data_IF_055342282937
#
_entry.id   IF_055342282937
#
_cell.length_a   1.000
_cell.length_b   1.000
_cell.length_c   1.000
_cell.angle_alpha   90.00
_cell.angle_beta   90.00
_cell.angle_gamma   90.00
#
_symmetry.space_group_name_H-M   'P 1'
#
loop_
_entity.id
_entity.type
_entity.pdbx_description
1 polymer ?
#
# COMPACT_ATOMS: atom_id res chain seq x y z
N UNK A 1 -14.91 -6.90 -15.18
CA UNK A 1 -14.30 -5.22 -14.38
C UNK A 1 -12.95 -5.57 -13.92
N UNK A 2 -12.23 -6.01 -13.57
CA UNK A 2 -11.07 -6.23 -12.84
C UNK A 2 -10.04 -5.99 -13.65
N UNK A 3 -9.64 -6.04 -15.23
CA UNK A 3 -8.50 -5.47 -15.21
C UNK A 3 -8.86 -3.95 -15.81
N UNK A 4 -9.42 -3.53 -15.59
CA UNK A 4 -9.68 -1.73 -15.75
C UNK A 4 -9.15 -1.30 -14.57
N UNK A 5 -9.10 -1.77 -13.09
CA UNK A 5 -9.38 -0.93 -12.24
C UNK A 5 -7.76 -0.91 -11.84
N UNK A 6 -6.84 -1.98 -12.04
CA UNK A 6 -5.68 -2.24 -11.89
C UNK A 6 -4.81 -0.89 -12.59
N UNK A 7 -5.06 -0.77 -14.18
CA UNK A 7 -4.80 0.42 -14.85
C UNK A 7 -4.60 1.74 -14.06
N UNK A 8 -6.24 2.43 -13.71
CA UNK A 8 -6.30 3.40 -12.97
C UNK A 8 -5.70 3.62 -11.88
N UNK A 9 -4.93 2.23 -11.14
CA UNK A 9 -4.09 2.63 -10.25
C UNK A 9 -2.82 2.94 -10.03
N UNK A 10 -2.18 3.09 -10.78
CA UNK A 10 -0.40 2.61 -11.04
C UNK A 10 -0.38 3.93 -12.01
N UNK A 11 -1.25 3.85 -13.21
CA UNK A 11 -1.02 5.04 -14.26
C UNK A 11 -1.46 6.64 -13.35
N UNK A 12 -2.47 6.67 -12.20
CA UNK A 12 -2.71 7.85 -11.36
C UNK A 12 -1.81 8.40 -11.06
N UNK A 13 -1.40 7.10 -9.93
CA UNK A 13 0.01 7.45 -8.93
C UNK A 13 0.94 7.81 -9.67
N UNK A 14 1.85 7.20 -10.80
CA UNK A 14 2.99 8.28 -11.64
C UNK A 14 2.29 9.14 -12.38
N UNK A 15 1.26 9.33 -12.85
CA UNK A 15 1.15 10.85 -13.65
C UNK A 15 0.55 11.96 -12.21
N UNK A 16 -0.04 11.45 -11.44
CA UNK A 16 0.59 12.26 -10.11
C UNK A 16 1.66 13.17 -9.79
N UNK A 17 2.88 12.13 -9.98
CA UNK A 17 4.15 12.18 -9.52
C UNK A 17 5.17 13.42 -10.13
N UNK A 18 3.97 13.16 -11.19
CA UNK A 18 4.94 14.40 -12.75
C UNK A 18 4.51 15.83 -12.31
N UNK A 19 3.16 16.02 -11.25
CA UNK A 19 2.99 17.07 -11.27
C UNK A 19 2.56 17.90 -10.00
N UNK A 20 3.05 16.86 -9.26
CA UNK A 20 2.71 17.04 -7.39
C UNK A 20 4.12 16.65 -7.02
N UNK A 21 4.29 17.37 -5.52
CA UNK A 21 5.12 17.12 -4.75
C UNK A 21 5.10 15.46 -4.51
N UNK A 22 6.43 14.91 -4.41
CA UNK A 22 6.10 13.42 -3.85
C UNK A 22 5.81 12.91 -2.21
N UNK A 23 6.30 14.32 -1.44
CA UNK A 23 5.46 14.01 -0.47
C UNK A 23 3.53 14.07 0.03
N UNK A 24 3.59 15.03 -0.91
CA UNK A 24 2.07 14.72 -0.93
C UNK A 24 1.23 13.59 -1.59
N UNK A 25 1.73 12.69 -2.85
CA UNK A 25 1.41 11.74 -3.29
C UNK A 25 1.50 10.70 -2.23
N UNK A 26 2.62 10.71 -1.06
CA UNK A 26 2.82 9.60 -0.43
C UNK A 26 1.67 10.03 0.66
N UNK A 27 0.90 11.22 1.15
CA UNK A 27 0.11 11.36 2.24
C UNK A 27 -0.99 10.57 1.27
N UNK A 28 -1.38 11.10 0.33
CA UNK A 28 -2.92 10.10 -0.60
C UNK A 28 -2.67 8.56 0.02
N UNK A 29 -1.62 8.29 -0.70
CA UNK A 29 -1.32 6.95 -0.67
C UNK A 29 -1.33 6.50 0.63
N UNK A 30 -0.95 6.94 1.62
CA UNK A 30 -1.36 6.01 3.19
C UNK A 30 -2.63 6.28 3.45
N UNK A 31 -3.64 7.33 3.01
CA UNK A 31 -5.41 7.27 3.24
C UNK A 31 -5.45 5.76 2.94
N UNK A 32 -5.15 4.92 2.58
CA UNK A 32 -5.16 3.59 1.94
C UNK A 32 -6.00 2.79 3.23
N UNK A 33 -5.80 3.00 4.94
CA UNK A 33 -6.15 2.11 5.88
C UNK A 33 -7.38 2.84 5.77
N UNK A 34 -7.63 3.87 5.96
CA UNK A 34 -8.60 4.61 6.30
C UNK A 34 -10.28 4.15 5.23
N UNK A 35 -9.39 3.98 3.71
CA UNK A 35 -10.13 3.68 2.38
C UNK A 35 -10.86 2.17 2.75
N UNK A 36 -9.35 1.12 3.12
CA UNK A 36 -10.12 -0.27 3.51
C UNK A 36 -11.07 -0.17 4.67
N UNK A 37 -11.13 0.65 5.64
CA UNK A 37 -12.32 0.83 6.22
C UNK A 37 -13.61 0.49 6.17
N UNK A 38 -13.44 1.85 5.34
CA UNK A 38 -14.77 2.14 4.44
C UNK A 38 -15.23 1.32 3.43
N UNK A 39 -14.39 0.96 2.62
CA UNK A 39 -14.63 -0.35 1.46
C UNK A 39 -15.37 -1.34 2.19
N UNK A 40 -14.52 -2.16 3.24
CA UNK A 40 -15.15 -2.96 4.33
C UNK A 40 -15.86 -3.01 4.78
N UNK A 41 -16.79 -1.75 5.45
CA UNK A 41 -17.97 -1.47 5.97
C UNK A 41 -18.82 -1.38 5.00
N UNK A 42 -18.70 -1.21 3.73
CA UNK A 42 -19.65 -1.40 2.75
C UNK A 42 -20.04 -2.64 1.90
N UNK A 43 -19.02 -3.35 1.82
CA UNK A 43 -18.84 -4.36 0.86
C UNK A 43 -19.39 -5.38 2.06
N UNK A 44 -18.69 -5.87 2.72
CA UNK A 44 -19.12 -6.68 4.49
C UNK A 44 -20.13 -6.29 4.81
N UNK A 45 -20.90 -5.24 4.72
CA UNK A 45 -21.87 -4.89 5.91
C UNK A 45 -21.20 -4.56 7.18
N UNK A 46 -20.31 -4.68 7.44
CA UNK A 46 -19.79 -4.40 8.62
C UNK A 46 -19.41 -3.63 9.70
N UNK A 47 -20.32 -3.34 10.64
CA UNK A 47 -20.37 -1.92 11.08
C UNK A 47 -18.95 -1.44 11.56
N UNK A 48 -18.56 -0.12 11.09
CA UNK A 48 -17.34 0.57 11.85
C UNK A 48 -16.99 0.79 13.39
N UNK A 49 -16.08 0.52 14.24
CA UNK A 49 -16.28 0.45 15.60
C UNK A 49 -15.14 1.62 15.54
N UNK A 50 -15.37 2.73 16.48
CA UNK A 50 -14.68 3.67 17.04
C UNK A 50 -13.91 3.34 17.09
N UNK A 51 -12.68 2.58 17.41
CA UNK A 51 -11.79 2.45 18.04
C UNK A 51 -10.75 2.14 16.48
N UNK A 52 -11.59 1.18 15.87
CA UNK A 52 -11.12 1.01 14.46
C UNK A 52 -10.56 2.53 13.45
N UNK A 53 -11.70 3.41 13.79
CA UNK A 53 -11.41 4.44 12.90
C UNK A 53 -10.29 5.48 13.42
N UNK A 54 -10.45 5.50 15.26
CA UNK A 54 -9.15 5.72 15.65
C UNK A 54 -8.28 5.63 15.79
N UNK A 55 -7.96 4.41 15.47
CA UNK A 55 -6.16 3.68 15.24
C UNK A 55 -6.17 4.19 13.47
N UNK A 56 -6.70 3.90 12.64
CA UNK A 56 -6.85 4.61 11.25
C UNK A 56 -6.36 6.01 11.21
N UNK A 57 -6.91 6.88 11.62
CA UNK A 57 -6.81 7.87 11.92
C UNK A 57 -5.52 8.65 12.92
N UNK A 58 -5.11 7.70 13.71
CA UNK A 58 -3.85 7.97 14.46
C UNK A 58 -2.93 7.87 13.37
N UNK A 59 -3.20 6.62 12.71
CA UNK A 59 -2.24 6.07 11.69
C UNK A 59 -1.75 7.33 10.58
N UNK A 60 -2.85 7.95 9.76
CA UNK A 60 -2.85 8.70 8.91
C UNK A 60 -2.57 10.23 9.62
N UNK A 61 -3.03 10.60 10.95
CA UNK A 61 -2.03 11.67 11.25
C UNK A 61 -0.60 11.73 11.81
N UNK A 62 -0.10 10.44 12.04
CA UNK A 62 1.29 10.01 11.77
C UNK A 62 2.37 10.26 10.83
N UNK A 63 1.53 10.07 9.35
CA UNK A 63 2.11 10.09 8.13
C UNK A 63 1.73 11.49 7.76
N UNK A 64 1.01 12.08 8.33
CA UNK A 64 0.78 13.43 7.80
C UNK A 64 1.81 14.28 8.56
N UNK A 65 2.02 14.14 9.54
CA UNK A 65 3.18 14.80 10.58
C UNK A 65 4.16 14.44 10.43
N UNK A 66 4.77 13.24 9.73
CA UNK A 66 6.37 12.79 9.27
C UNK A 66 6.48 13.78 8.41
N UNK A 67 5.70 13.98 7.27
CA UNK A 67 5.46 14.47 5.61
C UNK A 67 6.30 16.15 6.12
N UNK A 68 5.30 16.71 6.91
CA UNK A 68 5.12 18.27 6.77
C UNK A 68 4.38 18.85 6.06
N UNK A 69 4.60 20.00 6.42
CA UNK A 69 3.69 20.90 5.10
C UNK A 69 3.81 21.03 3.69
N UNK A 70 2.89 20.51 3.07
CA UNK A 70 3.17 20.01 1.75
C UNK A 70 3.06 20.86 0.71
N UNK A 71 2.43 22.25 1.19
CA UNK A 71 2.16 23.26 0.16
C UNK A 71 1.21 23.16 -0.55
N UNK A 72 0.00 22.67 -0.09
CA UNK A 72 -1.35 22.66 -0.76
C UNK A 72 -1.69 23.89 -1.58
N UNK A 73 -1.51 23.86 -2.84
CA UNK A 73 -2.17 24.54 -3.79
C UNK A 73 -3.11 24.07 -4.22
N UNK A 74 -4.42 25.03 -5.02
CA UNK A 74 -5.41 24.32 -5.80
C UNK A 74 -4.92 23.07 -6.68
N UNK A 75 -3.86 23.55 -7.70
CA UNK A 75 -2.94 23.12 -8.76
C UNK A 75 -2.70 21.72 -8.26
N UNK A 76 -2.04 21.80 -7.22
CA UNK A 76 -1.71 20.62 -6.55
C UNK A 76 -2.26 19.49 -5.99
N UNK A 77 -3.92 20.12 -5.36
CA UNK A 77 -4.57 19.35 -5.04
C UNK A 77 -5.56 18.96 -6.50
N UNK A 78 -5.08 19.56 -7.50
CA UNK A 78 -5.83 18.70 -8.58
C UNK A 78 -4.75 17.91 -9.36
N UNK A 79 -3.68 17.91 -9.06
CA UNK A 79 -3.13 17.36 -9.61
C UNK A 79 -2.61 15.68 -8.86
N UNK A 80 -3.15 16.14 -7.26
CA UNK A 80 -3.28 14.57 -7.01
C UNK A 80 -4.74 13.82 -6.78
N UNK A 81 -5.75 14.43 -7.60
CA UNK A 81 -6.46 13.95 -8.40
C UNK A 81 -6.66 12.44 -8.62
N UNK A 82 -5.94 12.13 -9.32
CA UNK A 82 -5.27 10.60 -10.15
C UNK A 82 -5.31 9.74 -9.28
N UNK A 83 -3.78 10.53 -7.82
CA UNK A 83 -3.49 9.68 -6.84
C UNK A 83 -4.07 8.68 -6.04
N UNK A 84 -5.93 9.31 -6.38
CA UNK A 84 -6.65 8.71 -5.17
C UNK A 84 -6.77 7.25 -5.79
N UNK A 85 -6.78 7.33 -7.23
CA UNK A 85 -6.58 5.83 -7.64
C UNK A 85 -6.31 4.79 -6.49
N UNK A 86 -4.89 5.21 -5.74
CA UNK A 86 -4.01 4.08 -5.66
C UNK A 86 -4.52 3.34 -4.22
N UNK A 87 -4.76 4.16 -3.44
CA UNK A 87 -5.21 3.86 -2.13
C UNK A 87 -6.60 3.43 -2.39
N UNK A 88 -7.32 3.37 -3.12
CA UNK A 88 -8.44 2.27 -3.69
C UNK A 88 -8.44 1.51 -4.18
N UNK A 89 -7.07 1.42 -5.10
CA UNK A 89 -7.11 -0.36 -5.86
C UNK A 89 -6.37 -1.25 -4.68
N UNK A 90 -5.25 -0.50 -3.54
CA UNK A 90 -5.19 -1.45 -2.92
C UNK A 90 -5.67 -1.44 -1.77
N UNK A 91 -6.65 -1.01 -1.17
CA UNK A 91 -7.79 -1.14 -0.42
C UNK A 91 -8.47 -2.85 -1.17
N UNK A 92 -8.98 -2.17 -2.50
CA UNK A 92 -10.19 -3.30 -3.37
C UNK A 92 -8.94 -4.76 -3.45
N UNK A 93 -7.79 -4.46 -3.97
CA UNK A 93 -6.84 -5.95 -3.55
C UNK A 93 -7.00 -6.68 -2.29
N UNK A 94 -6.95 -5.63 -0.99
CA UNK A 94 -7.08 -6.46 0.37
C UNK A 94 -8.09 -6.92 0.70
N UNK A 95 -9.23 -6.26 0.43
CA UNK A 95 -10.56 -7.39 0.11
C UNK A 95 -10.62 -8.61 -0.14
N UNK A 96 -10.21 -8.47 -1.70
CA UNK A 96 -10.52 -9.21 -2.28
C UNK A 96 -9.30 -10.40 -2.03
N UNK A 97 -8.34 -10.62 -1.62
CA UNK A 97 -7.22 -11.56 -0.71
C UNK A 97 -8.24 -11.55 0.47
N UNK A 98 -8.96 -11.05 0.99
CA UNK A 98 -9.20 -11.31 2.35
C UNK A 98 -10.67 -11.89 2.43
N UNK A 99 -11.48 -12.30 1.36
CA UNK A 99 -12.63 -12.43 0.67
C UNK A 99 -12.64 -13.26 -0.10
N UNK A 100 -12.91 -12.84 -1.75
CA UNK A 100 -13.55 -14.05 -2.32
C UNK A 100 -12.18 -15.07 -3.10
N UNK A 101 -10.98 -14.51 -2.68
CA UNK A 101 -9.89 -15.41 -3.08
C UNK A 101 -8.88 -15.57 -2.18
N UNK A 102 -9.48 -15.53 -0.69
CA UNK A 102 -8.90 -16.33 0.47
C UNK A 102 -8.71 -17.68 0.73
N UNK A 103 -9.61 -18.47 0.10
CA UNK A 103 -9.21 -20.00 -0.22
C UNK A 103 -8.66 -20.03 -1.43
N UNK A 104 -8.09 -19.51 -2.27
CA UNK A 104 -6.95 -19.80 -3.79
C UNK A 104 -5.96 -19.90 -2.66
N UNK A 105 -4.66 -20.63 -3.44
CA UNK A 105 -3.35 -21.07 -2.90
C UNK A 105 -2.33 -19.90 -3.43
N UNK A 106 -1.43 -19.43 -2.55
CA UNK A 106 -0.87 -18.23 -2.91
C UNK A 106 -0.02 -17.63 -4.18
N UNK A 107 0.46 -18.75 -4.40
CA UNK A 107 1.40 -18.79 -5.99
C UNK A 107 0.11 -18.52 -7.00
N UNK A 108 -1.11 -19.05 -7.60
CA UNK A 108 -2.00 -18.33 -8.88
C UNK A 108 -2.16 -16.68 -8.18
N UNK A 109 -2.15 -16.29 -7.05
CA UNK A 109 -2.80 -15.24 -6.73
C UNK A 109 -1.45 -14.05 -7.08
N UNK A 110 -0.37 -14.60 -6.70
CA UNK A 110 0.75 -13.92 -7.07
C UNK A 110 0.78 -13.71 -8.67
N UNK A 111 0.37 -14.82 -8.98
CA UNK A 111 0.93 -14.68 -10.53
C UNK A 111 -0.13 -13.92 -11.17
N UNK A 112 -1.68 -13.60 -10.72
CA UNK A 112 -2.50 -13.56 -11.27
C UNK A 112 -2.16 -11.41 -10.98
N UNK A 113 -2.07 -11.19 -10.10
CA UNK A 113 -1.17 -10.34 -10.03
C UNK A 113 -0.17 -9.31 -10.85
N UNK A 114 0.75 -9.98 -10.98
CA UNK A 114 1.74 -9.38 -11.80
C UNK A 114 1.56 -9.89 -12.77
N UNK A 115 1.01 -10.51 -13.15
CA UNK A 115 0.04 -11.16 -15.08
C UNK A 115 -0.51 -9.57 -15.21
N UNK A 116 -1.47 -8.95 -14.07
CA UNK A 116 -2.26 -7.96 -14.24
C UNK A 116 -1.48 -6.73 -14.74
N UNK A 117 -0.47 -6.60 -13.73
CA UNK A 117 -0.11 -5.61 -13.63
C UNK A 117 1.05 -5.24 -15.16
N UNK A 118 1.64 -6.28 -15.71
CA UNK A 118 2.54 -6.42 -17.11
C UNK A 118 1.35 -5.92 -17.76
N UNK A 119 0.07 -6.61 -17.67
CA UNK A 119 -0.56 -6.65 -18.79
C UNK A 119 -1.33 -4.44 -18.85
N UNK A 120 -1.09 -4.27 -18.11
CA UNK A 120 -1.09 -2.87 -18.08
C UNK A 120 -0.20 -2.04 -18.09
N UNK A 121 0.73 -2.02 -17.30
CA UNK A 121 2.17 -1.30 -17.52
C UNK A 121 2.77 -1.50 -19.13
N UNK A 122 2.83 -2.52 -19.84
CA UNK A 122 3.62 -2.76 -20.30
C UNK A 122 2.84 -2.22 -22.07
N UNK A 123 1.92 -2.17 -22.36
CA UNK A 123 1.32 -0.93 -23.53
C UNK A 123 1.80 0.64 -22.64
N UNK A 124 1.71 0.81 -21.67
CA UNK A 124 1.53 2.27 -21.42
C UNK A 124 3.26 2.70 -21.58
N UNK A 125 4.40 2.01 -20.91
CA UNK A 125 5.59 2.10 -21.24
C UNK A 125 5.73 2.48 -22.61
N UNK A 126 5.16 1.16 -23.50
CA UNK A 126 5.28 1.15 -24.88
C UNK A 126 4.71 2.67 -25.60
N UNK A 127 3.85 3.15 -25.14
CA UNK A 127 3.41 4.06 -25.62
C UNK A 127 4.19 5.79 -25.38
N UNK A 128 4.71 5.58 -23.91
CA UNK A 128 5.62 6.33 -23.84
C UNK A 128 6.84 6.56 -24.31
N UNK A 129 7.83 5.64 -24.14
CA UNK A 129 8.92 4.89 -24.48
C UNK A 129 9.43 4.80 -25.98
N UNK A 130 8.39 3.94 -26.66
CA UNK A 130 8.14 3.18 -27.84
C UNK A 130 9.17 1.85 -27.43
N UNK A 131 9.71 0.67 -28.42
CA UNK A 131 10.00 -0.27 -28.16
C UNK A 131 11.62 -0.20 -27.90
N UNK A 132 12.26 0.48 -27.38
CA UNK A 132 13.64 0.97 -26.84
C UNK A 132 14.01 -0.15 -26.18
N UNK A 133 14.39 -1.50 -26.45
CA UNK A 133 14.94 -2.54 -25.55
C UNK A 133 16.63 -1.64 -25.28
N UNK A 134 17.23 -1.14 -24.55
CA UNK A 134 18.32 -1.29 -24.28
C UNK A 134 19.48 -2.38 -23.89
N UNK A 135 20.21 -2.80 -24.55
CA UNK A 135 21.50 -3.88 -24.13
C UNK A 135 21.04 -3.79 -22.99
N UNK A 136 21.08 -4.99 -21.97
CA UNK A 136 21.14 -5.03 -20.29
C UNK A 136 22.46 -5.67 -20.35
N UNK A 137 23.61 -5.24 -19.33
CA UNK A 137 24.38 -5.73 -18.93
C UNK A 137 24.32 -7.02 -18.09
N UNK A 138 25.28 -7.51 -17.74
CA UNK A 138 24.97 -8.79 -16.76
C UNK A 138 24.32 -8.16 -15.19
N UNK A 139 25.20 -7.42 -15.41
CA UNK A 139 25.01 -6.66 -13.66
C UNK A 139 23.70 -5.89 -14.07
N UNK A 140 23.33 -5.39 -14.88
CA UNK A 140 22.03 -4.47 -14.88
C UNK A 140 20.62 -5.48 -14.44
N UNK A 141 21.16 -6.66 -15.51
CA UNK A 141 19.88 -7.91 -15.20
C UNK A 141 20.16 -8.29 -13.94
N UNK A 142 20.97 -8.74 -12.87
CA UNK A 142 21.16 -9.16 -11.76
C UNK A 142 20.45 -8.00 -11.10
N UNK A 143 20.94 -6.90 -10.63
CA UNK A 143 20.27 -5.89 -9.81
C UNK A 143 18.71 -6.05 -10.06
N UNK A 144 18.15 -6.21 -11.19
CA UNK A 144 16.84 -5.44 -11.68
C UNK A 144 16.21 -6.37 -10.90
N UNK A 145 17.09 -8.22 -11.29
CA UNK A 145 16.11 -9.23 -10.46
C UNK A 145 16.12 -9.18 -8.78
N UNK A 146 17.65 -9.20 -8.67
CA UNK A 146 17.35 -8.73 -7.29
C UNK A 146 16.68 -7.53 -6.89
N UNK A 147 15.89 -6.66 -6.64
CA UNK A 147 15.17 -5.49 -6.96
C UNK A 147 14.19 -6.25 -6.65
N UNK A 148 13.08 -7.00 -8.18
CA UNK A 148 12.25 -7.31 -8.20
C UNK A 148 11.63 -7.90 -7.27
N UNK A 149 12.48 -9.37 -6.95
CA UNK A 149 12.66 -10.52 -5.69
C UNK A 149 12.21 -9.48 -4.51
N UNK A 150 13.21 -8.53 -4.23
CA UNK A 150 13.12 -8.31 -2.89
C UNK A 150 12.23 -7.06 -2.46
N UNK A 151 11.13 -6.40 -3.95
CA UNK A 151 11.02 -4.84 -3.63
C UNK A 151 9.76 -5.46 -3.81
N UNK A 152 9.23 -6.72 -4.71
CA UNK A 152 7.90 -6.71 -5.42
C UNK A 152 7.23 -8.66 -5.30
N UNK A 153 8.31 -9.35 -5.37
CA UNK A 153 7.73 -10.76 -5.40
C UNK A 153 7.67 -11.39 -3.80
N UNK A 154 8.61 -10.77 -3.18
CA UNK A 154 8.46 -11.47 -1.73
C UNK A 154 7.62 -10.41 -0.86
N UNK A 155 7.66 -9.32 -1.06
CA UNK A 155 6.18 -8.88 -0.16
C UNK A 155 4.76 -9.31 -0.47
N UNK A 156 4.88 -9.12 -2.03
CA UNK A 156 3.61 -9.82 -2.29
C UNK A 156 3.08 -10.72 -1.97
N UNK A 157 4.19 -11.90 -1.75
CA UNK A 157 3.57 -13.15 -1.38
C UNK A 157 3.26 -13.19 0.32
N UNK A 158 3.78 -12.75 0.95
CA UNK A 158 3.61 -11.93 2.47
C UNK A 158 2.35 -11.64 2.27
N UNK A 159 2.20 -10.64 1.93
CA UNK A 159 0.93 -9.74 1.90
C UNK A 159 -0.25 -10.88 1.42
N UNK A 160 -0.20 -11.65 -0.09
CA UNK A 160 -0.95 -12.61 -0.49
C UNK A 160 -1.36 -13.98 0.50
N UNK A 161 -0.03 -14.01 1.02
CA UNK A 161 -0.43 -15.20 2.42
C UNK A 161 -0.75 -15.13 3.49
N UNK A 162 -0.45 -13.54 4.00
CA UNK A 162 -1.16 -13.43 5.32
C UNK A 162 -2.19 -12.62 5.69
N UNK A 163 -2.57 -12.00 4.52
CA UNK A 163 -4.04 -11.25 4.19
C UNK A 163 -5.25 -11.51 4.60
N UNK A 164 -5.32 -12.91 3.95
CA UNK A 164 -6.73 -13.86 4.28
C UNK A 164 -6.46 -14.32 6.16
N UNK A 165 -5.42 -14.48 6.23
CA UNK A 165 -5.05 -14.85 7.90
C UNK A 165 -5.54 -13.72 8.79
N UNK A 166 -4.96 -12.39 8.57
CA UNK A 166 -5.56 -10.96 9.45
C UNK A 166 -6.68 -10.44 8.98
N UNK A 167 -6.91 -10.86 8.08
CA UNK A 167 -8.10 -9.90 7.29
C UNK A 167 -8.32 -8.63 6.84
N UNK A 168 -8.77 -8.14 6.01
CA UNK A 168 -8.72 -6.74 5.09
C UNK A 168 -8.54 -5.60 6.13
N UNK A 169 -8.95 -5.45 7.13
CA UNK A 169 -8.48 -3.90 8.26
C UNK A 169 -7.97 -4.19 8.99
N UNK A 170 -7.40 -5.31 9.09
CA UNK A 170 -6.02 -5.38 10.12
C UNK A 170 -4.57 -5.17 9.47
N UNK A 171 -4.96 -5.91 8.32
CA UNK A 171 -3.84 -5.72 7.06
C UNK A 171 -3.76 -4.61 6.73
N UNK A 172 -4.70 -4.14 6.05
CA UNK A 172 -4.51 -2.35 5.87
C UNK A 172 -3.95 -1.54 6.93
N UNK A 173 -4.19 -1.67 8.32
CA UNK A 173 -3.09 -0.98 9.07
C UNK A 173 -1.91 -1.16 9.19
N UNK A 174 -1.51 -2.90 9.04
CA UNK A 174 -0.35 -3.42 9.72
C UNK A 174 0.44 -2.82 8.62
N UNK A 175 -0.23 -2.86 7.40
CA UNK A 175 0.76 -2.09 6.21
C UNK A 175 1.09 -1.15 6.59
N UNK A 176 1.03 -0.05 6.97
CA UNK A 176 1.24 0.96 7.17
C UNK A 176 2.95 1.44 7.65
N UNK A 177 2.87 0.28 8.74
CA UNK A 177 4.50 -0.01 8.83
C UNK A 177 5.24 0.09 7.68
N UNK A 178 5.51 -0.09 6.56
CA UNK A 178 6.02 0.18 5.70
C UNK A 178 6.84 1.77 5.53
N UNK A 179 5.56 2.70 5.85
CA UNK A 179 6.03 4.26 6.05
C UNK A 179 7.13 3.85 7.07
N UNK A 180 7.19 3.59 8.21
CA UNK A 180 8.31 3.72 9.18
C UNK A 180 9.61 2.89 8.71
N UNK A 181 9.36 1.78 8.12
CA UNK A 181 10.48 1.17 7.24
C UNK A 181 11.37 1.99 6.27
N UNK A 182 10.26 2.96 5.35
CA UNK A 182 10.98 3.62 5.19
C UNK A 182 11.54 5.10 5.33
N UNK A 183 11.18 5.49 6.38
CA UNK A 183 12.19 6.23 6.95
C UNK A 183 13.10 6.00 7.63
N UNK A 184 12.99 4.40 7.82
CA UNK A 184 14.27 3.93 8.66
C UNK A 184 15.53 4.25 8.13
N UNK A 185 14.59 3.05 6.40
CA UNK A 185 15.83 3.12 5.66
C UNK A 185 16.40 4.42 5.18
N UNK A 186 15.58 5.63 4.96
CA UNK A 186 16.24 6.80 4.03
C UNK A 186 17.20 7.20 5.43
N UNK A 187 17.51 6.95 6.78
CA UNK A 187 17.78 7.75 7.71
C UNK A 187 19.59 6.85 7.68
N UNK A 188 18.95 5.78 7.73
CA UNK A 188 20.16 4.63 7.79
C UNK A 188 21.11 4.87 6.64
N UNK A 189 20.80 4.18 5.56
CA UNK A 189 21.13 4.24 4.23
C UNK A 189 21.50 5.20 3.16
N UNK A 190 20.18 6.51 3.46
CA UNK A 190 20.91 7.58 2.55
C UNK A 190 21.55 8.68 3.75
N UNK A 191 21.70 8.52 4.81
CA UNK A 191 22.14 9.06 5.89
C UNK A 191 20.97 10.76 5.43
N UNK A 192 20.08 10.90 5.45
CA UNK A 192 18.66 11.56 5.52
C UNK A 192 18.19 12.11 6.91
N UNK A 193 18.80 13.29 7.30
CA UNK A 193 18.15 13.69 8.95
C UNK A 193 17.23 13.44 9.10
N UNK A 194 16.42 12.84 10.22
CA UNK A 194 14.92 13.03 10.65
C UNK A 194 15.07 13.74 11.91
N UNK A 195 14.01 14.60 11.28
CA UNK A 195 13.68 15.37 12.30
C UNK A 195 12.45 15.05 12.93
N UNK A 196 12.46 16.00 14.50
CA UNK A 196 11.13 15.28 15.68
C UNK A 196 10.11 15.10 15.00
N UNK A 197 9.73 15.47 14.50
CA UNK A 197 8.28 14.85 13.37
C UNK A 197 8.58 13.87 12.84
N UNK A 198 8.88 13.74 12.49
CA UNK A 198 9.23 12.54 11.40
C UNK A 198 9.48 11.10 12.51
N UNK A 199 9.90 11.29 13.66
CA UNK A 199 10.03 10.36 15.16
C UNK A 199 8.87 10.56 15.83
N UNK A 200 8.26 11.21 16.19
CA UNK A 200 6.99 11.05 16.57
C UNK A 200 5.97 10.68 15.27
N UNK A 201 5.91 10.99 14.31
CA UNK A 201 4.81 10.78 13.33
C UNK A 201 5.39 8.96 13.24
N UNK A 202 6.76 8.78 12.68
CA UNK A 202 6.54 7.16 13.20
C UNK A 202 6.26 6.33 14.09
N UNK A 203 6.37 6.97 15.74
CA UNK A 203 6.19 6.81 16.82
C UNK A 203 4.30 6.31 16.88
N UNK A 204 3.43 7.32 16.55
CA UNK A 204 2.16 7.21 16.62
C UNK A 204 1.87 6.35 15.46
N UNK A 205 2.36 5.93 13.87
CA UNK A 205 1.85 4.84 13.29
C UNK A 205 2.51 3.65 14.23
N UNK A 206 3.59 3.31 14.46
CA UNK A 206 3.99 2.00 15.43
C UNK A 206 3.44 1.79 16.46
N UNK A 207 2.43 2.54 17.51
CA UNK A 207 1.28 2.76 18.21
C UNK A 207 0.43 2.57 17.50
N UNK A 208 -0.15 3.03 16.53
CA UNK A 208 -1.50 2.43 16.23
C UNK A 208 -1.58 1.08 15.48
N UNK A 209 -0.41 0.36 14.84
CA UNK A 209 -0.02 -0.65 13.94
C UNK A 209 -0.40 -1.26 15.64
N UNK A 210 0.38 -1.57 16.63
CA UNK A 210 0.65 -2.44 17.74
C UNK A 210 -0.56 -2.45 18.40
N UNK A 211 -1.67 -1.39 17.93
CA UNK A 211 -2.85 -1.76 18.66
C UNK A 211 -4.12 -2.59 17.68
N UNK A 212 -4.09 -2.32 15.96
CA UNK A 212 -4.40 -3.08 15.60
C UNK A 212 -3.97 -4.95 15.64
N UNK A 213 -2.37 -5.08 15.69
CA UNK A 213 -2.23 -6.32 15.79
C UNK A 213 -3.26 -7.25 16.84
N UNK A 214 -3.36 -6.30 17.92
CA UNK A 214 -3.86 -7.08 18.87
C UNK A 214 -5.46 -7.84 18.56
N UNK A 215 -6.34 -6.73 17.75
CA UNK A 215 -6.99 -7.95 17.13
C UNK A 215 -6.83 -8.78 16.59
N UNK A 216 -6.65 -8.85 15.50
CA UNK A 216 -5.86 -10.40 14.68
C UNK A 216 -5.82 -11.56 15.59
N UNK A 217 -4.96 -11.35 16.96
CA UNK A 217 -4.61 -12.33 17.77
C UNK A 217 -6.26 -13.08 18.90
N UNK A 218 -6.87 -11.70 18.98
CA UNK A 218 -8.30 -12.11 19.52
C UNK A 218 -9.63 -13.00 19.04
N UNK A 219 -9.43 -13.32 17.31
CA UNK A 219 -10.03 -13.53 16.30
C UNK A 219 -9.70 -15.04 16.17
N UNK A 220 -8.43 -15.39 16.06
CA UNK A 220 -7.35 -16.88 16.01
C UNK A 220 -7.82 -17.04 17.27
N UNK A 221 -7.79 -17.07 18.21
CA UNK A 221 -7.85 -17.74 19.49
C UNK A 221 -9.38 -18.25 19.80
N UNK A 222 -10.61 -17.32 18.82
CA UNK A 222 -11.85 -18.04 19.02
C UNK A 222 -12.39 -18.75 18.53
N UNK A 223 -11.55 -18.68 17.30
CA UNK A 223 -11.38 -20.06 15.68
C UNK A 223 -10.97 -21.42 16.47
N UNK A 224 -9.70 -21.52 17.22
CA UNK A 224 -9.18 -22.85 17.68
C UNK A 224 -10.06 -23.27 19.40
N UNK A 225 -10.77 -22.90 19.39
CA UNK A 225 -11.99 -23.36 21.37
C UNK A 225 -13.09 -23.81 19.98
N UNK A 226 -13.56 -23.18 18.87
CA UNK A 226 -14.92 -23.69 18.36
C UNK A 226 -14.75 -25.38 17.16
N UNK A 227 -13.49 -25.58 17.28
CA UNK A 227 -13.07 -27.09 16.94
C UNK A 227 -12.71 -28.49 17.82
#
# INVERSE_FOLDING_TARGET
GWRRESLIVFAGFFLALDRAPVAAATVVYYTYPVVVLVLSAIVWKRPLHAREVAVAATILFGVVLSVGPTGMSTSVAIALLPAVAAPIGWATFLLVLSGPAAAMPTAPKVFAGAAGGVTVLFPLTLARTGLHIAPMTTDALLAVTFLTLCTLAIPAALVTWGAPLAGDRATGMIGSLEFVVALAASWTLMGVPLGTAQFVGAGLVCGGVAVASRWTGQRSGTRLRSQ
#
